data_IF_538413789307
#
_entry.id   IF_538413789307
#
_cell.length_a   1.000
_cell.length_b   1.000
_cell.length_c   1.000
_cell.angle_alpha   90.00
_cell.angle_beta   90.00
_cell.angle_gamma   90.00
#
_symmetry.space_group_name_H-M   'P 1'
#
loop_
_entity.id
_entity.type
_entity.pdbx_description
1 polymer ?
#
# COMPACT_ATOMS: atom_id res chain seq x y z
N UNK A 1 -18.47 6.53 -27.06
CA UNK A 1 -17.44 6.42 -25.87
C UNK A 1 -18.27 5.84 -24.51
N UNK A 2 -19.22 5.25 -24.44
CA UNK A 2 -19.39 4.66 -22.67
C UNK A 2 -19.06 3.37 -23.26
N UNK A 3 -19.98 2.27 -23.93
CA UNK A 3 -19.80 1.22 -24.45
C UNK A 3 -18.33 0.74 -24.85
N UNK A 4 -17.51 1.43 -25.52
CA UNK A 4 -15.98 1.03 -25.67
C UNK A 4 -15.20 0.50 -25.05
N UNK A 5 -14.94 1.54 -24.02
CA UNK A 5 -14.52 1.27 -23.25
C UNK A 5 -14.39 0.49 -22.47
N UNK A 6 -15.61 0.13 -21.91
CA UNK A 6 -16.43 -0.65 -20.76
C UNK A 6 -15.63 -2.05 -21.86
N UNK A 7 -15.49 -2.66 -22.70
CA UNK A 7 -15.34 -3.42 -23.41
C UNK A 7 -13.92 -3.85 -23.45
N UNK A 8 -12.99 -3.28 -23.37
CA UNK A 8 -11.45 -3.06 -23.58
C UNK A 8 -11.13 -3.33 -22.62
N UNK A 9 -11.52 -2.08 -20.99
CA UNK A 9 -11.34 -2.18 -20.13
C UNK A 9 -11.77 -4.03 -19.31
N UNK A 10 -13.35 -4.35 -19.70
CA UNK A 10 -13.16 -5.91 -19.45
C UNK A 10 -12.26 -6.98 -19.73
N UNK A 11 -11.91 -6.45 -21.13
CA UNK A 11 -10.87 -7.45 -21.63
C UNK A 11 -9.64 -7.48 -21.16
N UNK A 12 -9.15 -6.22 -20.92
CA UNK A 12 -7.60 -6.62 -20.10
C UNK A 12 -7.78 -6.35 -18.47
N UNK A 13 -8.76 -6.55 -18.06
CA UNK A 13 -9.10 -7.44 -16.70
C UNK A 13 -9.39 -8.79 -16.81
N UNK A 14 -9.82 -9.19 -17.77
CA UNK A 14 -10.11 -10.65 -17.48
C UNK A 14 -9.10 -11.69 -17.97
N UNK A 15 -7.82 -10.79 -19.08
CA UNK A 15 -6.48 -11.10 -19.31
C UNK A 15 -5.98 -11.29 -18.43
N UNK A 16 -5.96 -10.03 -17.35
CA UNK A 16 -5.05 -10.22 -16.11
C UNK A 16 -5.61 -11.05 -14.75
N UNK A 17 -6.70 -11.18 -14.81
CA UNK A 17 -7.80 -12.19 -13.85
C UNK A 17 -6.97 -13.79 -13.95
N UNK A 18 -6.50 -14.01 -15.10
CA UNK A 18 -6.14 -15.23 -15.87
C UNK A 18 -4.99 -15.28 -15.25
N UNK A 19 -3.33 -14.03 -15.84
CA UNK A 19 -2.65 -13.93 -15.31
C UNK A 19 -2.32 -14.20 -13.77
N UNK A 20 -3.07 -13.69 -13.31
CA UNK A 20 -3.24 -13.87 -11.38
C UNK A 20 -3.31 -14.83 -11.18
N UNK A 21 -4.73 -15.26 -11.77
CA UNK A 21 -4.93 -16.71 -10.73
C UNK A 21 -4.23 -17.59 -11.31
N UNK A 22 -3.73 -17.98 -13.06
CA UNK A 22 -2.73 -19.34 -12.68
C UNK A 22 -1.71 -18.60 -12.11
N UNK A 23 -1.10 -17.71 -11.52
CA UNK A 23 0.43 -17.82 -10.50
C UNK A 23 -0.34 -18.19 -8.93
N UNK A 24 -1.62 -17.14 -8.88
CA UNK A 24 -2.12 -17.62 -7.45
C UNK A 24 -2.30 -19.41 -7.20
N UNK A 25 -3.12 -20.27 -8.28
CA UNK A 25 -3.28 -21.50 -7.98
C UNK A 25 -2.08 -22.20 -8.07
N UNK A 26 -0.80 -22.07 -9.03
CA UNK A 26 0.47 -22.26 -9.27
C UNK A 26 0.92 -22.59 -7.50
N UNK A 27 0.74 -21.31 -6.47
CA UNK A 27 1.89 -20.98 -5.45
C UNK A 27 0.65 -21.46 -4.45
N UNK A 28 -0.39 -21.82 -4.44
CA UNK A 28 -1.39 -22.24 -3.74
C UNK A 28 -1.17 -23.88 -3.07
N UNK A 29 -1.63 -24.15 -4.63
CA UNK A 29 -2.10 -25.99 -4.54
C UNK A 29 -0.90 -26.37 -5.24
N UNK A 30 0.43 -25.98 -4.96
CA UNK A 30 1.87 -26.82 -5.87
C UNK A 30 2.03 -28.16 -5.49
N UNK A 31 1.94 -28.74 -3.95
CA UNK A 31 1.98 -29.54 -3.39
C UNK A 31 0.94 -30.90 -4.40
N UNK A 32 0.09 -30.23 -4.10
CA UNK A 32 -1.37 -31.16 -4.72
C UNK A 32 -1.68 -31.29 -6.40
N UNK A 33 -1.33 -30.49 -7.10
CA UNK A 33 -1.42 -30.49 -8.49
C UNK A 33 -0.19 -31.22 -9.48
N UNK A 34 -0.35 -31.75 -10.16
CA UNK A 34 0.28 -32.60 -11.23
C UNK A 34 1.42 -31.43 -11.97
N UNK A 35 2.44 -32.40 -11.92
CA UNK A 35 4.20 -31.41 -12.33
C UNK A 35 3.70 -30.90 -13.77
N UNK A 36 2.85 -31.65 -14.46
CA UNK A 36 2.67 -31.24 -16.22
C UNK A 36 1.40 -30.08 -16.11
N UNK A 37 0.56 -30.06 -14.95
CA UNK A 37 0.06 -28.96 -15.17
C UNK A 37 0.35 -27.75 -14.15
N UNK A 38 1.34 -27.99 -13.08
CA UNK A 38 2.31 -26.76 -12.86
C UNK A 38 2.61 -26.07 -13.74
N UNK A 39 3.69 -26.93 -14.83
CA UNK A 39 4.72 -26.39 -15.59
C UNK A 39 3.32 -25.45 -16.60
N UNK A 40 2.49 -26.17 -17.30
CA UNK A 40 1.90 -25.44 -18.19
C UNK A 40 1.31 -24.02 -17.27
N UNK A 41 0.62 -23.71 -16.21
CA UNK A 41 0.34 -22.94 -15.13
C UNK A 41 0.81 -21.56 -15.48
N UNK A 42 2.84 -22.02 -14.77
CA UNK A 42 4.08 -21.00 -15.05
C UNK A 42 4.71 -20.58 -16.40
N UNK A 43 4.38 -21.51 -17.27
CA UNK A 43 4.17 -21.08 -18.59
C UNK A 43 3.68 -19.84 -19.32
N UNK A 44 2.19 -20.22 -19.10
CA UNK A 44 1.25 -19.23 -19.36
C UNK A 44 1.56 -17.91 -18.46
N UNK A 45 1.76 -17.87 -16.97
CA UNK A 45 2.21 -17.07 -16.06
C UNK A 45 3.23 -16.24 -16.68
N UNK A 46 4.23 -16.52 -16.97
CA UNK A 46 5.40 -15.85 -18.17
C UNK A 46 4.59 -15.30 -19.21
N UNK A 47 4.51 -15.95 -19.87
CA UNK A 47 3.46 -15.63 -21.19
C UNK A 47 3.09 -14.19 -21.11
N UNK A 48 2.21 -14.15 -20.57
CA UNK A 48 1.14 -13.56 -19.70
C UNK A 48 1.74 -12.05 -19.01
N UNK A 49 2.90 -12.89 -18.37
CA UNK A 49 3.27 -11.32 -17.99
C UNK A 49 4.06 -10.26 -18.91
N UNK A 50 4.83 -11.10 -19.60
CA UNK A 50 5.25 -10.10 -20.67
C UNK A 50 4.18 -9.37 -21.36
N UNK A 51 3.49 -10.20 -21.81
CA UNK A 51 2.11 -9.52 -22.58
C UNK A 51 2.15 -8.32 -21.78
N UNK A 52 2.03 -8.30 -20.51
CA UNK A 52 1.23 -6.95 -19.66
C UNK A 52 2.76 -5.88 -19.50
N UNK A 53 4.06 -6.57 -19.51
CA UNK A 53 5.01 -5.75 -19.16
C UNK A 53 5.45 -4.89 -20.62
N UNK A 54 5.03 -5.64 -22.22
CA UNK A 54 4.87 -4.99 -23.20
C UNK A 54 4.07 -3.53 -23.41
N UNK A 55 3.22 -3.85 -22.36
CA UNK A 55 1.70 -2.76 -22.38
C UNK A 55 2.62 -1.36 -21.22
N UNK A 56 3.15 -1.84 -20.53
CA UNK A 56 3.83 -0.68 -19.28
C UNK A 56 5.00 -0.52 -20.48
N UNK A 57 5.98 -0.87 -20.84
CA UNK A 57 6.63 -0.50 -21.58
C UNK A 57 6.34 0.74 -22.41
N UNK A 58 5.53 0.44 -23.39
CA UNK A 58 4.52 1.30 -24.28
C UNK A 58 4.74 2.63 -23.51
N UNK A 59 3.71 2.55 -22.28
CA UNK A 59 3.40 3.65 -21.34
C UNK A 59 5.11 4.44 -20.66
N UNK A 60 6.01 3.70 -20.16
CA UNK A 60 7.14 4.43 -20.33
C UNK A 60 7.88 4.81 -21.08
N UNK A 61 7.78 4.60 -22.59
CA UNK A 61 8.60 5.20 -23.50
C UNK A 61 7.90 6.40 -24.21
N UNK A 62 6.37 6.63 -23.74
CA UNK A 62 5.70 7.54 -24.22
C UNK A 62 5.95 8.99 -23.24
N UNK A 63 6.47 8.44 -22.19
CA UNK A 63 6.22 9.74 -20.95
C UNK A 63 7.31 8.95 -19.95
N UNK A 64 8.44 9.07 -19.60
CA UNK A 64 9.43 8.46 -18.68
C UNK A 64 9.69 8.89 -17.55
N UNK A 65 9.58 10.36 -17.76
CA UNK A 65 9.73 11.31 -16.15
C UNK A 65 8.47 11.00 -15.48
N UNK A 66 7.31 11.19 -16.36
CA UNK A 66 5.78 10.90 -15.56
C UNK A 66 5.58 9.61 -15.48
N UNK A 67 5.69 8.61 -16.02
CA UNK A 67 5.87 7.46 -15.72
C UNK A 67 6.45 7.22 -13.78
N UNK A 68 8.06 7.26 -13.95
CA UNK A 68 8.64 7.26 -12.84
C UNK A 68 8.24 8.11 -11.55
N UNK A 69 7.54 8.88 -11.56
CA UNK A 69 6.76 9.54 -10.46
C UNK A 69 5.49 8.93 -9.99
N UNK A 70 4.82 8.21 -10.88
CA UNK A 70 3.75 7.71 -10.47
C UNK A 70 3.94 6.44 -9.78
N UNK A 71 3.11 6.28 -8.70
CA UNK A 71 3.49 5.18 -7.96
C UNK A 71 2.95 4.10 -8.37
N UNK A 72 2.12 3.78 -8.94
CA UNK A 72 1.13 3.02 -9.20
C UNK A 72 1.84 2.06 -10.35
N UNK A 73 2.16 3.13 -11.23
CA UNK A 73 3.36 2.03 -12.87
C UNK A 73 4.62 1.20 -12.28
N UNK A 74 4.77 2.20 -10.94
CA UNK A 74 6.08 1.29 -10.53
C UNK A 74 5.94 0.37 -9.85
N UNK A 75 4.50 0.15 -9.03
CA UNK A 75 3.89 -1.28 -8.34
C UNK A 75 3.25 -2.16 -9.36
N UNK A 76 2.57 -1.68 -10.39
CA UNK A 76 2.27 -2.72 -11.66
C UNK A 76 3.70 -3.23 -12.02
N UNK A 77 4.43 -2.49 -12.91
CA UNK A 77 5.86 -3.16 -13.22
C UNK A 77 6.97 -4.29 -12.19
N UNK A 78 6.47 -3.53 -10.95
CA UNK A 78 7.47 -4.12 -10.14
C UNK A 78 6.80 -5.66 -9.57
N UNK A 79 5.04 -5.79 -9.57
CA UNK A 79 4.46 -6.91 -9.46
C UNK A 79 4.52 -7.90 -10.65
N UNK A 80 4.41 -7.55 -12.37
CA UNK A 80 4.77 -8.18 -13.29
C UNK A 80 6.57 -8.64 -13.60
N UNK A 81 7.15 -8.42 -12.67
CA UNK A 81 8.38 -8.25 -13.07
C UNK A 81 9.12 -9.43 -12.07
N UNK A 82 8.13 -9.65 -10.76
CA UNK A 82 8.36 -10.24 -9.58
C UNK A 82 7.75 -11.69 -10.05
N UNK A 83 6.22 -11.42 -10.66
CA UNK A 83 5.98 -12.59 -10.81
C UNK A 83 6.42 -13.56 -12.10
N UNK A 84 7.30 -12.90 -13.21
CA UNK A 84 7.92 -13.40 -14.63
C UNK A 84 9.02 -14.29 -13.48
N UNK A 85 9.80 -13.61 -12.53
CA UNK A 85 11.24 -13.96 -12.23
C UNK A 85 11.00 -14.99 -11.00
N UNK A 86 10.14 -15.08 -10.20
CA UNK A 86 9.29 -16.21 -9.69
C UNK A 86 8.64 -17.32 -9.74
N UNK A 87 8.23 -17.09 -11.31
CA UNK A 87 7.57 -18.37 -11.98
C UNK A 87 9.40 -18.98 -12.80
N UNK A 88 10.45 -18.13 -12.68
CA UNK A 88 11.33 -18.81 -14.09
C UNK A 88 11.93 -19.07 -13.10
N UNK A 89 12.30 -18.91 -11.53
CA UNK A 89 13.32 -19.42 -10.57
C UNK A 89 12.94 -20.67 -10.52
N UNK A 90 11.19 -21.10 -10.00
CA UNK A 90 10.50 -22.07 -9.72
C UNK A 90 10.80 -23.24 -11.42
N UNK A 91 10.59 -23.01 -12.43
CA UNK A 91 11.07 -23.34 -13.54
C UNK A 91 12.47 -24.31 -13.69
N UNK A 92 13.78 -23.52 -13.53
CA UNK A 92 14.77 -23.70 -13.31
C UNK A 92 15.46 -24.45 -11.94
N UNK A 93 14.90 -24.44 -10.85
CA UNK A 93 15.38 -25.03 -9.72
C UNK A 93 14.33 -25.96 -9.41
N UNK A 94 12.90 -26.74 -9.62
CA UNK A 94 12.19 -27.17 -9.44
C UNK A 94 11.62 -27.08 -8.39
N UNK A 95 12.23 -26.07 -7.24
CA UNK A 95 11.41 -25.81 -5.93
C UNK A 95 11.37 -24.42 -6.00
N UNK A 96 9.96 -23.99 -5.07
CA UNK A 96 9.15 -23.38 -5.13
C UNK A 96 9.75 -21.99 -3.99
N UNK A 97 10.06 -20.79 -4.96
CA UNK A 97 10.99 -19.97 -4.13
C UNK A 97 9.56 -19.02 -3.20
N UNK A 98 10.10 -19.63 -2.00
CA UNK A 98 8.45 -19.18 -1.18
C UNK A 98 8.78 -17.40 -1.35
N UNK A 99 9.40 -17.29 -0.80
CA UNK A 99 9.55 -15.80 -0.22
C UNK A 99 8.88 -14.66 -1.57
N UNK A 100 9.81 -14.90 -3.08
CA UNK A 100 9.47 -13.95 -3.82
C UNK A 100 7.98 -14.48 -4.29
N UNK A 101 7.12 -15.91 -4.34
CA UNK A 101 5.91 -16.24 -4.68
C UNK A 101 5.03 -15.22 -3.55
N UNK A 102 5.58 -15.30 -1.90
CA UNK A 102 4.51 -14.52 -1.67
C UNK A 102 4.62 -13.12 -1.97
N UNK A 103 5.64 -12.41 -1.78
CA UNK A 103 5.54 -11.23 -2.44
C UNK A 103 4.80 -11.24 -3.65
N UNK A 104 5.30 -11.95 -4.42
CA UNK A 104 4.58 -11.63 -6.19
C UNK A 104 3.14 -12.16 -5.86
N UNK A 105 2.32 -12.46 -4.72
CA UNK A 105 0.98 -13.21 -4.46
C UNK A 105 0.48 -11.85 -3.91
N UNK A 106 0.83 -11.28 -3.35
CA UNK A 106 0.27 -9.53 -2.43
C UNK A 106 -0.16 -8.85 -3.54
N UNK A 107 1.27 -8.57 -4.28
CA UNK A 107 1.65 -7.24 -5.62
C UNK A 107 0.18 -8.04 -6.35
N UNK A 108 0.24 -8.65 -7.04
CA UNK A 108 -0.97 -9.34 -7.70
C UNK A 108 -2.22 -9.24 -7.05
N UNK A 109 -2.51 -9.40 -5.94
CA UNK A 109 -4.07 -9.09 -5.37
C UNK A 109 -3.90 -7.93 -5.37
N UNK A 110 -3.06 -6.88 -4.54
CA UNK A 110 -3.39 -5.72 -4.49
C UNK A 110 -3.88 -4.97 -6.05
N UNK A 111 -2.94 -5.55 -6.69
CA UNK A 111 -3.68 -4.71 -7.91
C UNK A 111 -4.36 -5.05 -8.89
N UNK A 112 -5.34 -6.68 -8.12
CA UNK A 112 -6.29 -6.79 -8.60
C UNK A 112 -7.22 -6.06 -8.06
N UNK A 113 -7.37 -5.72 -6.73
CA UNK A 113 -7.88 -4.52 -5.73
C UNK A 113 -8.30 -2.88 -6.90
N UNK A 114 -6.92 -2.68 -7.48
CA UNK A 114 -6.77 -1.36 -8.19
C UNK A 114 -8.16 -1.18 -9.55
N UNK A 115 -8.37 -2.80 -10.14
CA UNK A 115 -9.37 -3.28 -11.40
C UNK A 115 -10.97 -2.48 -10.47
N UNK A 116 -10.95 -2.03 -9.34
CA UNK A 116 -11.91 -1.61 -8.69
C UNK A 116 -12.45 -0.49 -9.06
N UNK A 117 -11.62 0.75 -9.32
CA UNK A 117 -11.38 1.91 -9.63
C UNK A 117 -12.42 2.64 -10.45
N UNK A 118 -12.59 2.33 -11.76
CA UNK A 118 -13.68 2.73 -12.60
C UNK A 118 -15.16 2.17 -12.04
N UNK A 119 -15.10 1.40 -11.50
CA UNK A 119 -16.67 0.71 -11.19
C UNK A 119 -17.29 2.11 -10.41
N UNK A 120 -18.40 2.40 -10.56
CA UNK A 120 -19.00 3.61 -9.51
C UNK A 120 -19.12 3.43 -8.18
N UNK A 121 -19.85 2.30 -8.40
CA UNK A 121 -20.15 2.04 -6.77
C UNK A 121 -18.61 1.51 -6.04
N UNK A 122 -17.52 0.98 -6.43
CA UNK A 122 -16.42 0.99 -5.42
C UNK A 122 -15.40 1.73 -5.75
N UNK A 123 -15.18 2.51 -6.66
CA UNK A 123 -14.60 3.86 -7.18
C UNK A 123 -14.56 4.94 -6.36
N UNK A 124 -15.46 5.07 -6.06
CA UNK A 124 -15.96 6.48 -5.33
C UNK A 124 -15.64 6.01 -3.44
N UNK A 125 -15.05 4.94 -3.54
CA UNK A 125 -14.09 4.27 -1.90
C UNK A 125 -12.63 4.65 -2.47
N UNK A 126 -12.30 3.47 -2.84
CA UNK A 126 -10.92 3.87 -3.80
C UNK A 126 -10.50 5.19 -4.28
N UNK A 127 -11.01 6.00 -4.74
CA UNK A 127 -10.91 6.96 -5.07
C UNK A 127 -10.13 8.24 -3.55
N UNK A 128 -11.28 8.05 -2.80
CA UNK A 128 -11.48 8.73 -1.04
C UNK A 128 -9.99 8.12 -0.40
N UNK A 129 -9.30 6.70 -0.45
CA UNK A 129 -8.90 5.92 -0.21
C UNK A 129 -7.65 6.81 -0.83
N UNK A 130 -7.60 7.02 -2.00
CA UNK A 130 -6.09 7.95 -2.39
C UNK A 130 -6.02 8.82 -2.14
N UNK A 131 -7.04 9.79 -2.52
CA UNK A 131 -6.81 11.34 -1.80
C UNK A 131 -6.56 11.45 -1.00
N UNK A 132 -7.04 11.01 0.27
CA UNK A 132 -6.74 10.96 1.86
C UNK A 132 -5.47 10.54 2.10
N UNK A 133 -4.99 9.63 1.32
CA UNK A 133 -3.83 8.90 1.88
C UNK A 133 -2.70 10.20 1.04
N UNK A 134 -3.26 10.67 -0.13
CA UNK A 134 -1.82 11.36 -0.54
C UNK A 134 -1.63 13.30 0.32
N UNK A 135 -2.57 13.43 0.69
CA UNK A 135 -2.82 14.70 1.88
C UNK A 135 -2.36 14.39 3.04
N UNK A 136 -2.60 12.99 3.59
CA UNK A 136 -2.45 12.36 5.18
C UNK A 136 -0.75 11.91 5.20
N UNK A 137 -0.02 11.76 3.85
CA UNK A 137 1.37 11.13 3.91
C UNK A 137 1.95 12.22 4.69
N UNK A 138 2.35 13.07 4.79
CA UNK A 138 3.12 14.13 5.10
C UNK A 138 2.92 13.99 6.67
N UNK A 139 1.77 14.01 7.09
CA UNK A 139 1.46 13.55 8.57
C UNK A 139 1.87 12.36 9.35
N UNK A 140 1.50 10.98 8.71
CA UNK A 140 2.25 10.35 8.52
C UNK A 140 3.75 9.59 9.19
N UNK A 141 4.63 10.71 7.79
CA UNK A 141 6.23 10.74 7.77
C UNK A 141 6.53 11.35 9.11
N UNK A 142 5.40 12.68 9.93
CA UNK A 142 6.23 13.12 11.14
C UNK A 142 5.85 12.14 12.00
N UNK A 143 4.37 11.32 12.37
CA UNK A 143 4.08 10.20 13.28
C UNK A 143 5.24 9.54 13.00
N UNK A 144 5.86 8.33 12.26
CA UNK A 144 6.85 7.54 11.76
C UNK A 144 8.34 8.22 12.56
N UNK A 145 8.65 9.18 12.64
CA UNK A 145 9.77 9.96 13.06
C UNK A 145 9.86 10.33 14.49
N UNK A 146 8.22 10.15 14.51
CA UNK A 146 8.20 10.30 16.47
C UNK A 146 8.62 8.96 17.22
N UNK A 147 7.82 8.41 16.68
CA UNK A 147 7.58 6.97 16.68
C UNK A 147 9.26 6.68 16.79
N UNK A 148 9.99 6.52 15.62
CA UNK A 148 11.20 6.52 15.78
C UNK A 148 12.45 6.86 17.12
N UNK A 149 12.51 7.97 17.15
CA UNK A 149 12.75 9.07 18.55
C UNK A 149 12.47 7.66 19.92
N UNK A 150 11.21 7.71 20.40
CA UNK A 150 10.91 7.09 20.98
C UNK A 150 11.19 5.82 21.25
N UNK A 151 10.99 4.87 20.26
CA UNK A 151 12.16 3.69 19.97
C UNK A 151 13.46 3.88 19.89
N UNK A 152 13.92 5.00 19.57
CA UNK A 152 15.50 4.73 20.43
C UNK A 152 15.85 5.15 21.53
N UNK A 153 14.60 6.37 22.20
CA UNK A 153 15.35 6.36 23.38
C UNK A 153 14.77 5.43 24.25
N UNK A 154 13.92 4.21 23.98
CA UNK A 154 13.96 2.64 24.73
C UNK A 154 14.58 2.09 24.76
N UNK A 155 15.10 1.83 23.17
CA UNK A 155 16.59 1.22 23.28
C UNK A 155 17.81 1.27 23.59
N UNK A 156 18.31 2.98 23.58
CA UNK A 156 19.35 3.80 24.73
C UNK A 156 18.72 3.02 26.24
N UNK A 157 17.68 3.19 26.58
CA UNK A 157 17.64 3.36 28.36
C UNK A 157 17.87 2.09 28.55
N UNK A 158 17.00 0.81 28.14
CA UNK A 158 16.58 -0.35 28.40
C UNK A 158 17.63 -1.31 28.21
N UNK A 159 18.36 -1.19 27.26
CA UNK A 159 19.81 -1.77 26.48
C UNK A 159 20.75 -1.18 28.31
N UNK A 160 21.20 -0.31 28.54
CA UNK A 160 21.50 -0.26 29.67
C UNK A 160 21.74 0.00 30.94
N UNK A 161 20.26 -1.04 31.17
CA UNK A 161 19.72 -0.97 32.58
C UNK A 161 21.00 -2.21 33.09
N UNK A 162 21.11 -1.51 34.10
CA UNK A 162 22.15 -2.11 35.24
C UNK A 162 21.65 -2.86 36.36
N UNK A 163 20.23 -2.55 36.67
CA UNK A 163 19.72 -3.08 37.37
C UNK A 163 19.49 -4.70 37.85
N UNK A 164 19.67 -5.21 38.75
CA UNK A 164 19.68 -7.07 38.67
C UNK A 164 18.57 -7.18 39.00
N UNK A 165 17.41 -6.46 39.58
CA UNK A 165 15.98 -7.00 39.43
C UNK A 165 15.44 -6.84 38.05
N UNK A 166 15.69 -5.92 37.18
CA UNK A 166 15.46 -5.92 35.70
C UNK A 166 16.12 -7.54 34.69
N UNK A 167 17.33 -7.87 35.26
CA UNK A 167 18.07 -8.69 34.82
C UNK A 167 17.31 -10.07 35.24
N UNK A 168 17.02 -10.26 36.28
CA UNK A 168 16.23 -11.10 37.11
C UNK A 168 14.88 -11.66 36.30
N UNK A 169 13.97 -10.58 36.30
CA UNK A 169 12.76 -10.38 36.21
C UNK A 169 13.00 -11.02 34.17
N UNK A 170 13.57 -10.52 33.25
CA UNK A 170 14.03 -11.06 32.37
C UNK A 170 14.56 -12.41 32.31
N UNK A 171 15.05 -13.43 33.15
CA UNK A 171 15.82 -14.63 33.27
C UNK A 171 14.85 -15.72 33.47
N UNK A 172 14.66 -16.74 32.07
CA UNK A 172 14.18 -17.78 32.84
C UNK A 172 14.64 -18.58 33.95
N UNK A 173 13.75 -18.80 34.71
CA UNK A 173 14.56 -19.69 36.10
C UNK A 173 13.97 -20.97 36.48
N UNK A 174 15.01 -21.85 35.60
CA UNK A 174 14.90 -23.13 36.30
C UNK A 174 14.85 -23.73 37.27
N UNK A 175 13.80 -24.36 38.14
CA UNK A 175 14.27 -25.11 39.34
C UNK A 175 14.33 -26.61 39.03
N UNK A 176 15.72 -27.32 40.06
CA UNK A 176 16.60 -27.87 39.49
C UNK A 176 15.41 -29.37 40.37
N UNK A 177 15.06 -30.26 39.62
CA UNK A 177 14.61 -31.53 40.14
C UNK A 177 15.15 -32.81 41.07
N UNK A 178 15.10 -32.88 42.24
CA UNK A 178 16.09 -33.72 42.34
C UNK A 178 15.43 -35.56 42.07
N UNK A 179 16.32 -36.39 42.14
CA UNK A 179 15.74 -37.98 41.39
C UNK A 179 14.82 -38.45 41.85
N UNK A 180 14.26 -37.94 43.20
CA UNK A 180 12.86 -38.55 43.72
C UNK A 180 11.99 -37.46 43.61
N UNK A 181 11.56 -36.41 42.49
CA UNK A 181 10.64 -36.00 41.91
C UNK A 181 10.23 -34.85 43.12
N UNK A 182 11.12 -34.42 44.15
CA UNK A 182 10.85 -32.82 44.59
C UNK A 182 11.59 -32.24 44.18
N UNK A 183 10.72 -30.88 43.94
CA UNK A 183 11.34 -29.34 43.84
C UNK A 183 12.38 -28.79 44.41
N UNK A 184 13.74 -28.96 44.63
CA UNK A 184 14.70 -28.25 45.53
C UNK A 184 14.28 -26.45 45.13
N UNK A 185 13.58 -26.03 46.06
CA UNK A 185 13.69 -24.50 45.97
C UNK A 185 14.62 -23.39 45.91
N UNK A 186 16.17 -24.24 46.43
CA UNK A 186 17.45 -23.19 46.48
C UNK A 186 18.41 -22.88 45.58
N UNK A 187 17.71 -24.31 44.57
CA UNK A 187 18.93 -24.26 43.19
C UNK A 187 17.97 -24.13 42.02
N UNK A 188 18.23 -23.14 41.34
CA UNK A 188 17.63 -22.19 40.10
C UNK A 188 18.87 -22.12 39.29
N UNK A 189 18.91 -22.52 38.33
CA UNK A 189 19.42 -22.05 37.44
C UNK A 189 19.14 -20.62 36.26
N UNK A 190 19.67 -19.88 36.77
CA UNK A 190 19.57 -18.78 35.29
C UNK A 190 20.05 -19.00 34.01
N UNK A 191 18.83 -19.04 33.33
CA UNK A 191 19.35 -18.95 31.41
C UNK A 191 20.20 -17.84 31.13
N UNK A 192 21.51 -17.63 30.86
CA UNK A 192 22.38 -16.69 29.91
C UNK A 192 21.40 -16.25 29.20
N UNK A 193 21.25 -14.79 29.03
CA UNK A 193 20.73 -13.50 28.33
C UNK A 193 20.49 -14.16 27.07
N UNK A 194 19.37 -14.50 26.15
CA UNK A 194 19.32 -14.83 24.94
C UNK A 194 18.55 -13.71 24.28
N UNK A 195 18.61 -13.54 23.15
CA UNK A 195 17.96 -12.21 22.67
C UNK A 195 16.23 -12.25 22.63
N UNK A 196 16.40 -13.25 23.10
CA UNK A 196 14.42 -13.33 22.96
C UNK A 196 13.76 -12.84 24.55
N UNK A 197 14.67 -12.61 25.30
CA UNK A 197 13.74 -12.00 26.16
C UNK A 197 13.72 -10.97 26.44
N UNK A 198 14.96 -9.87 26.07
CA UNK A 198 14.91 -8.38 26.14
C UNK A 198 14.58 -7.83 24.80
N UNK A 199 13.76 -7.17 24.61
CA UNK A 199 12.89 -6.72 23.26
C UNK A 199 13.65 -6.07 23.00
N UNK A 200 14.37 -4.72 23.42
CA UNK A 200 14.73 -3.57 23.45
C UNK A 200 16.31 -3.90 23.15
N UNK A 201 17.14 -4.93 23.24
CA UNK A 201 18.25 -5.46 22.84
C UNK A 201 18.71 -5.39 21.82
N UNK A 202 18.22 -4.96 20.11
CA UNK A 202 18.43 -4.37 19.12
C UNK A 202 17.31 -3.31 18.80
N UNK A 203 18.28 -2.63 18.06
CA UNK A 203 17.22 -1.53 17.17
C UNK A 203 16.34 -1.75 16.55
N UNK A 204 16.26 -2.98 15.45
CA UNK A 204 14.95 -3.09 14.71
C UNK A 204 13.96 -3.90 15.51
N UNK A 205 14.46 -4.90 16.60
CA UNK A 205 13.61 -5.13 18.12
C UNK A 205 12.40 -4.19 18.59
N UNK A 206 13.56 -3.06 18.61
CA UNK A 206 12.80 -2.15 19.78
C UNK A 206 12.02 -1.14 19.13
N UNK A 207 12.03 -0.78 17.62
CA UNK A 207 11.31 0.02 16.59
C UNK A 207 9.90 -1.35 16.48
N UNK A 208 10.28 -2.15 16.40
CA UNK A 208 9.22 -3.39 16.05
C UNK A 208 8.13 -3.38 17.41
N UNK A 209 8.64 -3.30 18.84
CA UNK A 209 7.71 -3.38 20.12
C UNK A 209 7.11 -1.97 20.40
N UNK A 210 8.22 -0.76 20.31
CA UNK A 210 7.76 0.35 20.33
C UNK A 210 5.93 0.78 19.55
N UNK A 211 5.74 0.15 17.86
CA UNK A 211 4.85 0.15 16.92
C UNK A 211 3.88 -0.80 17.62
N UNK A 212 4.35 -1.96 17.95
CA UNK A 212 3.18 -3.18 18.54
C UNK A 212 2.68 -2.38 19.94
N UNK A 213 3.15 -1.16 20.70
CA UNK A 213 2.88 -1.02 22.03
C UNK A 213 1.63 0.04 21.48
N UNK A 214 2.46 0.98 20.29
CA UNK A 214 1.26 1.87 19.78
C UNK A 214 0.14 1.43 19.08
N UNK A 215 0.19 0.22 18.36
CA UNK A 215 -0.72 -0.16 17.63
C UNK A 215 -2.30 -0.85 18.43
N UNK A 216 -1.56 -2.14 19.30
CA UNK A 216 -2.14 -2.87 20.20
C UNK A 216 -2.34 -2.46 21.63
N UNK A 217 -1.51 -1.46 21.85
CA UNK A 217 -1.76 -0.93 23.67
C UNK A 217 -1.09 -1.83 24.53
N UNK A 218 -0.63 -2.78 23.84
CA UNK A 218 0.04 -4.52 24.78
C UNK A 218 0.99 -3.69 25.82
N UNK A 219 0.40 -3.62 27.07
CA UNK A 219 2.18 -3.18 28.04
C UNK A 219 2.94 -4.33 28.21
N UNK A 220 2.82 -5.26 27.51
CA UNK A 220 3.63 -6.18 28.13
C UNK A 220 5.09 -6.45 28.51
N UNK A 221 5.73 -5.70 26.89
CA UNK A 221 7.27 -5.42 26.98
C UNK A 221 7.77 -4.26 28.10
N UNK A 222 6.83 -3.74 28.69
CA UNK A 222 6.90 -3.18 30.01
C UNK A 222 7.37 -3.31 31.33
N UNK A 223 5.95 -4.59 31.28
CA UNK A 223 6.28 -5.31 32.35
C UNK A 223 7.05 -6.01 32.98
N UNK A 224 8.25 -6.36 32.19
CA UNK A 224 9.59 -7.37 32.52
C UNK A 224 10.43 -6.13 33.67
N UNK A 225 10.06 -4.98 33.39
CA UNK A 225 11.08 -3.96 33.75
C UNK A 225 10.59 -3.10 35.29
N UNK A 226 11.27 -2.95 36.42
CA UNK A 226 11.23 -2.08 37.33
C UNK A 226 10.73 -0.82 37.54
N UNK A 227 9.12 -0.63 37.46
CA UNK A 227 8.86 0.76 37.25
C UNK A 227 9.11 1.63 38.23
N UNK A 228 9.46 1.13 39.16
CA UNK A 228 9.23 1.93 40.90
C UNK A 228 10.83 2.41 40.83
N UNK A 229 11.54 1.57 40.21
CA UNK A 229 13.10 1.94 40.47
C UNK A 229 13.85 2.86 39.35
N UNK A 230 13.07 2.87 38.20
CA UNK A 230 13.43 3.41 37.14
C UNK A 230 12.85 5.03 36.64
N UNK A 231 12.91 5.90 37.31
CA UNK A 231 11.91 7.21 37.12
C UNK A 231 12.03 7.74 35.43
N UNK A 232 13.44 7.69 35.31
CA UNK A 232 13.68 7.68 33.72
C UNK A 232 12.68 7.46 32.60
N UNK A 233 12.53 5.98 33.05
CA UNK A 233 11.49 4.73 32.38
C UNK A 233 10.05 5.44 32.38
N UNK A 234 9.68 5.30 33.74
CA UNK A 234 8.21 5.61 33.94
C UNK A 234 7.96 7.46 33.20
N UNK A 235 8.75 8.20 33.66
CA UNK A 235 8.24 9.41 32.78
C UNK A 235 8.81 9.57 31.64
N UNK A 236 9.28 8.73 30.55
CA UNK A 236 9.50 8.27 29.17
C UNK A 236 8.06 7.61 28.64
N UNK A 237 7.86 6.57 29.85
CA UNK A 237 6.05 5.79 29.32
C UNK A 237 5.30 7.12 29.32
N UNK A 238 4.98 7.82 30.58
CA UNK A 238 4.15 8.61 30.46
C UNK A 238 3.91 9.44 29.55
N UNK A 239 5.11 10.30 29.05
CA UNK A 239 5.05 11.14 27.95
C UNK A 239 4.55 9.92 26.30
N UNK A 240 5.28 8.90 26.17
CA UNK A 240 4.72 8.06 25.40
C UNK A 240 3.38 8.17 25.32
N UNK A 241 2.54 7.50 25.81
CA UNK A 241 1.31 7.30 25.90
C UNK A 241 0.21 8.52 25.81
N UNK A 242 0.70 9.77 26.92
CA UNK A 242 -0.23 11.26 26.59
C UNK A 242 0.47 11.03 24.83
N UNK A 243 1.60 11.56 24.47
CA UNK A 243 2.10 12.10 23.28
C UNK A 243 1.56 11.49 22.27
N UNK A 244 1.61 9.79 21.83
CA UNK A 244 1.61 8.85 20.46
C UNK A 244 0.06 8.76 20.63
N UNK A 245 -0.64 7.49 21.75
CA UNK A 245 -1.99 7.05 21.75
C UNK A 245 -3.11 8.47 22.01
N UNK A 246 -3.41 9.15 23.05
CA UNK A 246 -3.95 10.10 23.07
C UNK A 246 -3.51 11.48 22.07
N UNK A 247 -3.18 12.22 21.65
CA UNK A 247 -2.82 13.28 21.20
C UNK A 247 -2.66 13.23 20.25
N UNK A 248 -1.80 11.99 19.37
CA UNK A 248 -1.32 12.23 17.49
C UNK A 248 -2.54 10.82 17.23
N UNK A 249 -2.91 10.07 18.03
CA UNK A 249 -3.77 9.76 17.31
C UNK A 249 -5.08 10.25 16.89
N UNK A 250 -5.92 10.65 17.84
CA UNK A 250 -6.79 11.95 18.16
C UNK A 250 -6.70 12.66 17.03
N UNK A 251 -5.85 13.42 17.19
CA UNK A 251 -4.88 14.22 15.52
C UNK A 251 -5.21 13.81 14.47
N UNK A 252 -4.68 12.37 14.17
CA UNK A 252 -4.49 11.09 13.02
C UNK A 252 -6.07 11.61 12.62
N UNK A 253 -6.98 10.87 13.32
CA UNK A 253 -8.55 10.84 13.40
C UNK A 253 -9.27 12.39 12.63
N UNK A 254 -8.68 13.17 13.91
CA UNK A 254 -9.35 14.15 12.94
C UNK A 254 -8.87 15.11 11.49
N UNK A 255 -7.46 14.91 11.38
CA UNK A 255 -7.06 15.16 10.15
C UNK A 255 -7.74 14.47 8.93
N UNK A 256 -7.98 13.17 9.33
CA UNK A 256 -8.26 12.15 8.30
C UNK A 256 -9.80 12.39 8.03
N UNK A 257 -10.79 12.92 9.21
CA UNK A 257 -12.25 13.19 9.05
C UNK A 257 -12.30 14.46 8.29
N UNK A 258 -11.37 15.54 8.42
CA UNK A 258 -11.85 16.82 7.52
C UNK A 258 -11.05 16.18 6.15
N UNK A 259 -9.99 15.84 6.02
CA UNK A 259 -9.45 15.72 4.16
C UNK A 259 -11.03 14.67 3.98
N UNK A 260 -11.68 13.84 4.11
CA UNK A 260 -12.36 13.06 4.13
C UNK A 260 -13.35 13.76 3.17
N UNK A 261 -13.96 15.23 4.48
CA UNK A 261 -15.18 15.93 4.25
C UNK A 261 -14.77 16.90 2.71
N UNK A 262 -13.61 17.27 3.10
CA UNK A 262 -13.28 18.04 1.58
C UNK A 262 -13.31 17.22 0.25
N UNK A 263 -13.13 15.87 0.25
CA UNK A 263 -12.66 15.07 -0.94
C UNK A 263 -14.38 15.11 -1.42
N UNK A 264 -14.55 15.42 -2.80
CA UNK A 264 -16.05 15.77 -3.26
C UNK A 264 -16.03 14.62 -3.98
N UNK A 265 -16.55 13.03 -3.70
CA UNK A 265 -16.47 11.34 -4.17
C UNK A 265 -16.60 11.35 -5.37
N UNK A 266 -17.63 12.26 -6.27
CA UNK A 266 -17.79 11.95 -7.31
C UNK A 266 -17.22 12.72 -8.71
N UNK A 267 -16.38 13.88 -8.11
CA UNK A 267 -15.84 14.62 -8.69
C UNK A 267 -14.01 14.02 -9.51
N UNK A 268 -13.73 12.89 -8.19
CA UNK A 268 -12.52 12.43 -8.06
C UNK A 268 -13.04 11.51 -8.57
N UNK A 269 -13.86 10.48 -8.42
CA UNK A 269 -14.23 9.08 -9.34
C UNK A 269 -14.46 9.57 -10.56
N UNK A 270 -14.71 10.59 -11.18
CA UNK A 270 -14.72 11.12 -12.38
C UNK A 270 -13.61 11.21 -13.10
N UNK A 271 -12.22 12.14 -12.51
CA UNK A 271 -11.02 12.17 -12.90
C UNK A 271 -10.23 11.10 -12.95
N UNK A 272 -10.51 9.95 -11.92
CA UNK A 272 -9.84 9.02 -12.00
C UNK A 272 -10.17 8.19 -13.21
N UNK A 273 -11.93 7.38 -13.75
CA UNK A 273 -12.02 7.27 -14.66
C UNK A 273 -11.64 8.24 -15.88
N UNK A 274 -11.59 9.46 -16.28
CA UNK A 274 -10.90 10.00 -16.98
C UNK A 274 -9.74 9.43 -17.35
N UNK A 275 -8.63 9.44 -16.69
CA UNK A 275 -7.50 9.03 -16.56
C UNK A 275 -7.12 7.82 -17.35
N UNK A 276 -8.21 6.47 -16.80
CA UNK A 276 -7.98 5.41 -17.28
C UNK A 276 -8.71 5.09 -18.80
N UNK A 277 -9.37 6.11 -19.16
CA UNK A 277 -9.93 6.21 -20.56
C UNK A 277 -8.60 6.89 -21.08
N UNK A 278 -8.33 7.38 -21.00
CA UNK A 278 -6.87 8.27 -21.85
C UNK A 278 -5.78 7.05 -21.79
N UNK A 279 -5.65 6.44 -21.06
CA UNK A 279 -4.47 5.24 -21.26
C UNK A 279 -4.85 4.19 -22.07
N UNK A 280 -5.99 3.57 -21.73
CA UNK A 280 -6.47 2.72 -22.78
C UNK A 280 -7.02 3.08 -24.59
N UNK A 281 -7.23 4.53 -24.26
CA UNK A 281 -7.29 5.07 -25.60
C UNK A 281 -5.45 5.45 -26.07
N UNK A 282 -4.82 5.24 -25.42
CA UNK A 282 -3.78 5.94 -25.64
C UNK A 282 -2.40 4.34 -25.90
N UNK A 283 -2.74 3.52 -24.92
CA UNK A 283 -1.51 2.64 -25.14
C UNK A 283 -2.37 1.21 -25.63
N UNK A 284 -4.25 0.97 -25.54
CA UNK A 284 -4.53 -0.16 -26.05
C UNK A 284 -5.27 -0.39 -27.15
N UNK A 285 -5.35 0.63 -27.54
CA UNK A 285 -6.29 0.96 -28.89
C UNK A 285 -5.83 0.80 -30.01
N UNK A 286 -5.52 0.23 -30.99
CA UNK A 286 -4.59 0.11 -32.57
C UNK A 286 -5.14 1.71 -32.83
N UNK A 287 -4.15 2.43 -34.05
CA UNK A 287 -3.93 3.61 -34.46
C UNK A 287 -5.06 3.60 -35.13
N UNK A 288 -5.56 2.51 -36.04
CA UNK A 288 -7.08 2.27 -36.75
C UNK A 288 -8.80 2.72 -36.05
N UNK A 289 -7.94 2.00 -34.69
CA UNK A 289 -9.64 2.44 -34.49
C UNK A 289 -9.80 3.49 -33.65
N UNK A 290 -8.76 4.31 -33.11
CA UNK A 290 -8.55 5.91 -32.42
C UNK A 290 -9.04 6.74 -33.71
N UNK A 291 -8.85 6.58 -35.26
CA UNK A 291 -9.48 7.14 -36.23
C UNK A 291 -10.62 7.02 -36.33
N UNK A 292 -11.56 5.92 -35.83
CA UNK A 292 -12.88 5.69 -36.63
C UNK A 292 -13.46 6.86 -36.04
N UNK A 293 -14.55 7.63 -37.03
CA UNK A 293 -15.23 8.44 -36.92
C UNK A 293 -16.26 8.28 -35.78
N UNK A 294 -17.14 6.37 -35.81
CA UNK A 294 -18.60 6.16 -35.31
C UNK A 294 -17.98 5.97 -33.50
N UNK A 295 -16.22 6.23 -33.86
CA UNK A 295 -16.32 5.86 -31.89
C UNK A 295 -15.68 7.28 -31.34
N UNK A 296 -15.01 7.96 -32.47
CA UNK A 296 -14.42 9.61 -31.67
C UNK A 296 -14.97 10.60 -32.70
N UNK A 297 -16.28 10.85 -32.34
CA UNK A 297 -16.46 12.02 -33.46
C UNK A 297 -15.96 13.12 -32.86
N UNK A 298 -15.97 13.71 -34.36
CA UNK A 298 -14.94 15.15 -34.15
C UNK A 298 -15.53 16.19 -33.47
N UNK A 299 -17.04 16.21 -33.23
CA UNK A 299 -17.64 17.15 -32.28
C UNK A 299 -18.55 16.67 -30.83
N UNK A 300 -17.84 17.22 -30.02
CA UNK A 300 -18.64 16.56 -29.01
C UNK A 300 -19.84 17.34 -28.28
N UNK A 301 -21.09 17.54 -28.35
CA UNK A 301 -22.34 18.14 -28.01
C UNK A 301 -22.82 18.25 -26.54
N UNK A 302 -21.89 19.22 -25.46
CA UNK A 302 -22.15 18.92 -24.08
C UNK A 302 -23.71 19.84 -24.26
N UNK A 303 -24.96 19.43 -23.77
CA UNK A 303 -25.66 20.21 -23.44
C UNK A 303 -25.69 20.72 -21.97
N UNK A 304 -25.45 21.75 -21.82
CA UNK A 304 -25.44 22.56 -20.50
C UNK A 304 -26.42 23.94 -20.24
N UNK A 305 -26.61 23.53 -18.88
CA UNK A 305 -27.48 24.82 -18.75
C UNK A 305 -27.46 25.82 -18.49
N UNK A 306 -27.71 27.11 -19.44
CA UNK A 306 -27.46 28.38 -20.04
C UNK A 306 -27.00 29.49 -19.15
N UNK A 307 -27.59 29.06 -17.83
CA UNK A 307 -27.75 29.93 -16.48
C UNK A 307 -26.33 29.87 -15.91
N UNK A 308 -25.85 28.54 -15.08
CA UNK A 308 -24.47 28.17 -14.96
C UNK A 308 -23.30 28.65 -16.26
N UNK A 309 -23.48 28.22 -17.26
CA UNK A 309 -22.36 28.59 -18.19
C UNK A 309 -22.06 29.82 -18.21
N UNK A 310 -23.21 31.15 -18.12
CA UNK A 310 -23.07 32.17 -18.02
C UNK A 310 -22.12 32.95 -16.69
N UNK A 311 -22.97 32.24 -15.55
CA UNK A 311 -22.05 32.39 -14.44
C UNK A 311 -20.50 32.09 -14.27
N UNK A 312 -20.25 30.75 -14.86
CA UNK A 312 -18.56 30.43 -15.54
C UNK A 312 -17.96 31.68 -16.56
N UNK A 313 -18.72 32.07 -17.25
CA UNK A 313 -17.92 33.19 -18.43
C UNK A 313 -17.87 34.32 -17.45
N UNK A 314 -18.52 35.07 -16.36
CA UNK A 314 -18.08 35.91 -15.94
C UNK A 314 -17.13 35.74 -14.79
N UNK A 315 -17.37 34.57 -14.22
CA UNK A 315 -15.91 34.07 -13.41
C UNK A 315 -14.32 33.87 -13.91
N UNK A 316 -14.75 33.85 -15.57
CA UNK A 316 -13.35 33.38 -16.23
C UNK A 316 -13.06 35.01 -16.64
N UNK A 317 -14.13 35.57 -17.17
CA UNK A 317 -13.88 37.59 -17.57
C UNK A 317 -13.05 38.45 -16.05
N UNK A 318 -13.49 37.68 -14.76
CA UNK A 318 -13.31 38.41 -13.88
C UNK A 318 -12.12 37.58 -13.03
N UNK A 319 -11.30 36.71 -13.44
CA UNK A 319 -9.97 36.02 -13.70
C UNK A 319 -10.96 35.26 -11.55
N UNK A 320 -11.12 35.05 -11.30
CA UNK A 320 -11.48 34.14 -10.58
C UNK A 320 -11.71 32.46 -10.89
N UNK A 321 -10.37 32.26 -11.35
CA UNK A 321 -10.47 30.78 -11.84
C UNK A 321 -10.30 29.72 -10.72
N UNK A 322 -10.92 28.97 -10.44
CA UNK A 322 -11.07 27.71 -9.63
C UNK A 322 -10.93 26.54 -10.16
N UNK A 323 -10.41 25.93 -11.47
CA UNK A 323 -9.67 25.26 -11.76
C UNK A 323 -8.47 24.94 -12.63
N UNK A 324 -8.12 23.90 -12.81
CA UNK A 324 -6.54 23.37 -13.04
C UNK A 324 -6.31 23.70 -14.72
N UNK A 325 -6.78 24.78 -14.94
CA UNK A 325 -6.31 24.96 -16.49
C UNK A 325 -7.15 25.75 -17.51
N UNK A 326 -6.71 26.49 -18.10
CA UNK A 326 -7.72 27.33 -19.11
C UNK A 326 -7.75 26.91 -20.24
N UNK A 327 -9.55 26.89 -20.33
CA UNK A 327 -9.88 26.65 -21.91
C UNK A 327 -9.69 27.50 -23.04
N UNK A 328 -9.42 26.78 -24.15
CA UNK A 328 -8.97 27.37 -25.58
C UNK A 328 -10.06 27.11 -26.15
N UNK A 329 -10.53 28.40 -26.80
CA UNK A 329 -11.92 28.94 -27.37
C UNK A 329 -11.27 29.00 -28.83
N UNK A 330 -11.51 28.26 -29.87
CA UNK A 330 -11.23 28.57 -31.47
C UNK A 330 -12.80 29.78 -31.46
N UNK A 331 -11.87 30.65 -31.77
CA UNK A 331 -12.14 32.13 -31.90
C UNK A 331 -12.87 32.10 -33.68
N UNK A 332 -13.94 30.98 -34.09
CA UNK A 332 -14.40 30.91 -35.17
C UNK A 332 -15.98 30.93 -34.86
N UNK A 333 -16.64 31.44 -35.02
CA UNK A 333 -18.55 31.74 -34.39
C UNK A 333 -18.79 32.25 -34.09
N UNK A 334 -18.30 33.93 -34.23
CA UNK A 334 -19.27 35.32 -33.44
C UNK A 334 -19.43 36.24 -34.99
N UNK A 335 -20.14 35.36 -35.92
CA UNK A 335 -21.03 36.16 -36.84
C UNK A 335 -22.20 35.36 -37.72
N UNK A 336 -23.33 35.66 -36.54
CA UNK A 336 -24.91 36.32 -37.14
C UNK A 336 -25.61 36.37 -36.49
#
# INVERSE_FOLDING_TARGET
MEYLWKKYYFTIWTIYTVFSLSFIFAASFYKSISQDTLFILLVTTIFLGYLHLFFELRKFFFAPLAYMTNLWNSLDLCAYILTIQSSKLWLQSNVMPTELATFSTLLLEIKFLLFFRPIEFAGQYVSLIFGVAQRACSFFIILEFIIFVFAHSFHLLLRYSTNPNDQQNLATVYNTMDPKGTIEENSSLNESHTMTTNMFTMMSSSIMTVFNIMLTGDETPFSYWDLDDNLALLSLIIIFFWLVPIYLYNLSIGVLSDEISYFKTRALSLFLRAEILEEIELFYMLPHQRRKENWFPFAIFYEYHTIKLREHIIDIKNNKLSGYSNPYFSMSYSTS
#
